data_IF_274787025857
#
_entry.id   IF_274787025857
#
_cell.length_a   1.000
_cell.length_b   1.000
_cell.length_c   1.000
_cell.angle_alpha   90.00
_cell.angle_beta   90.00
_cell.angle_gamma   90.00
#
_symmetry.space_group_name_H-M   'P 1'
#
loop_
_entity.id
_entity.type
_entity.pdbx_description
1 polymer ?
#
# COMPACT_ATOMS: atom_id res chain seq x y z
N UNK A 1 -25.29 -5.47 0.66
CA UNK A 1 -24.08 -5.42 -0.73
C UNK A 1 -22.74 -4.99 0.28
N UNK A 2 -21.78 -5.27 -0.55
CA UNK A 2 -20.41 -4.53 -0.20
C UNK A 2 -18.93 -4.54 -1.24
N UNK A 3 -18.27 -3.97 -0.93
CA UNK A 3 -17.03 -4.28 -1.79
C UNK A 3 -15.89 -3.60 -0.66
N UNK A 4 -14.46 -4.55 -1.36
CA UNK A 4 -13.14 -4.10 -0.35
C UNK A 4 -12.64 -3.02 -1.17
N UNK A 5 -11.47 -2.30 0.29
CA UNK A 5 -10.71 -0.99 -0.09
C UNK A 5 -9.34 -1.14 -0.12
N UNK A 6 -8.05 -1.06 -0.12
CA UNK A 6 -7.13 -1.10 0.33
C UNK A 6 -6.42 0.23 0.29
N UNK A 7 -6.15 1.07 1.29
CA UNK A 7 -6.00 2.59 1.47
C UNK A 7 -4.04 2.35 2.29
N UNK A 8 -3.57 3.02 2.24
CA UNK A 8 -2.35 3.33 2.28
C UNK A 8 -2.10 4.72 3.09
N UNK A 9 -1.90 3.93 4.67
CA UNK A 9 -1.38 5.66 5.75
C UNK A 9 -0.09 5.97 5.25
N UNK A 10 0.07 7.91 5.40
CA UNK A 10 1.32 8.14 5.71
C UNK A 10 1.55 8.99 6.89
N UNK A 11 2.19 8.10 7.72
CA UNK A 11 2.62 8.20 8.58
C UNK A 11 3.44 9.29 9.25
N UNK A 12 3.52 10.69 10.02
CA UNK A 12 4.12 11.24 10.68
C UNK A 12 5.70 11.87 10.15
N UNK A 13 6.17 12.87 9.49
CA UNK A 13 7.75 13.02 9.48
C UNK A 13 8.29 13.77 10.59
N UNK A 14 9.87 12.83 11.24
CA UNK A 14 10.36 13.63 12.11
C UNK A 14 10.39 15.10 11.82
N UNK A 15 10.36 15.67 13.15
CA UNK A 15 10.01 17.71 12.63
C UNK A 15 11.49 17.93 12.60
N UNK A 16 12.35 17.31 12.82
CA UNK A 16 14.35 17.82 12.38
C UNK A 16 14.61 16.99 11.38
N UNK A 17 14.56 16.05 10.60
CA UNK A 17 15.11 15.91 9.51
C UNK A 17 14.17 16.07 8.20
N UNK A 18 12.64 15.67 8.51
CA UNK A 18 11.16 16.07 7.39
C UNK A 18 11.28 15.05 6.67
N UNK A 19 12.40 13.95 6.43
CA UNK A 19 12.96 13.30 5.10
C UNK A 19 12.03 11.87 5.50
N UNK A 20 12.43 11.41 6.33
CA UNK A 20 11.74 10.13 7.39
C UNK A 20 10.36 9.64 8.36
N UNK A 21 10.29 8.70 8.10
CA UNK A 21 8.35 8.30 8.86
C UNK A 21 8.99 8.27 10.03
N UNK A 22 8.49 8.99 11.20
CA UNK A 22 9.10 8.67 12.59
C UNK A 22 8.48 7.04 13.15
N UNK A 23 7.49 6.51 12.50
CA UNK A 23 6.83 5.34 12.40
C UNK A 23 6.68 4.77 11.06
N UNK A 24 6.61 3.19 10.91
CA UNK A 24 6.63 2.31 9.83
C UNK A 24 5.28 2.89 9.21
N UNK A 25 5.14 2.55 7.49
CA UNK A 25 3.49 3.17 7.56
C UNK A 25 2.88 1.71 7.08
N UNK A 26 1.62 1.79 6.98
CA UNK A 26 0.97 0.65 6.59
C UNK A 26 0.19 0.87 5.79
N UNK A 27 -0.43 -0.44 5.06
CA UNK A 27 -1.48 -0.67 4.21
C UNK A 27 -2.35 -1.39 5.18
N UNK A 28 -4.13 -1.20 4.74
CA UNK A 28 -5.25 -0.78 5.70
C UNK A 28 -5.96 -1.99 4.34
N UNK A 29 -6.88 -3.06 4.63
CA UNK A 29 -7.66 -3.65 4.23
C UNK A 29 -9.18 -3.52 4.73
N UNK A 30 -10.07 -2.73 4.27
CA UNK A 30 -11.28 -2.05 5.07
C UNK A 30 -12.36 -2.70 4.09
N UNK A 31 -13.30 -3.07 4.88
CA UNK A 31 -14.65 -3.33 3.74
C UNK A 31 -15.84 -2.35 3.93
N UNK A 32 -16.19 -1.64 3.20
CA UNK A 32 -17.22 -1.05 2.75
C UNK A 32 -18.48 -1.53 2.38
N UNK A 33 -19.49 -1.55 3.08
CA UNK A 33 -20.59 -2.10 3.70
C UNK A 33 -21.92 -0.80 2.81
N UNK A 34 -22.63 -1.81 1.94
CA UNK A 34 -23.22 -0.50 1.18
C UNK A 34 -24.57 -1.00 2.51
N UNK A 35 -25.22 0.65 1.94
CA UNK A 35 -26.60 0.68 2.80
C UNK A 35 -27.81 -0.23 1.95
N UNK A 36 -28.71 -0.52 2.98
CA UNK A 36 -29.99 -1.45 2.23
C UNK A 36 -31.10 -0.82 1.86
N UNK A 37 -31.24 0.02 2.56
CA UNK A 37 -32.25 1.44 2.35
C UNK A 37 -31.95 2.71 2.27
N UNK A 38 -32.45 4.15 1.72
CA UNK A 38 -32.25 4.87 1.11
C UNK A 38 -31.49 5.99 1.91
N UNK A 39 -32.06 5.55 3.56
CA UNK A 39 -31.69 6.49 4.81
C UNK A 39 -30.07 5.91 5.44
N UNK A 40 -29.92 4.43 5.40
CA UNK A 40 -28.89 4.27 6.11
C UNK A 40 -27.58 4.41 5.68
N UNK A 41 -26.82 4.74 6.63
CA UNK A 41 -25.32 4.98 6.13
C UNK A 41 -24.41 4.11 5.36
N UNK A 42 -23.24 4.05 4.93
CA UNK A 42 -22.62 3.45 4.27
C UNK A 42 -21.50 3.04 5.79
N UNK A 43 -21.38 1.67 5.84
CA UNK A 43 -20.39 1.22 7.33
C UNK A 43 -18.81 1.60 6.73
N UNK A 44 -17.90 1.43 7.72
CA UNK A 44 -16.73 0.87 6.60
C UNK A 44 -16.05 -0.33 8.20
N UNK A 45 -15.74 -1.88 8.24
CA UNK A 45 -15.33 -2.67 9.24
C UNK A 45 -13.61 -2.48 8.69
N UNK A 46 -12.57 -2.09 9.81
CA UNK A 46 -11.26 -2.64 9.65
C UNK A 46 -10.83 -3.72 9.54
N UNK A 47 -10.72 -4.60 8.52
CA UNK A 47 -10.46 -6.19 8.38
C UNK A 47 -9.09 -6.45 8.59
N UNK A 48 -7.86 -6.11 8.50
CA UNK A 48 -6.52 -6.03 8.44
C UNK A 48 -5.56 -4.92 8.07
N UNK A 49 -4.18 -4.81 8.56
CA UNK A 49 -3.68 -4.24 8.75
C UNK A 49 -2.13 -4.77 8.20
N UNK A 50 -1.20 -4.31 7.20
CA UNK A 50 -0.16 -4.91 6.92
C UNK A 50 0.89 -3.99 6.93
N UNK A 51 1.98 -4.57 7.39
CA UNK A 51 3.22 -3.49 7.92
C UNK A 51 4.44 -4.71 8.03
N UNK A 52 5.94 -3.66 8.10
CA UNK A 52 7.42 -4.49 8.33
C UNK A 52 7.83 -3.04 9.00
N UNK A 53 8.72 -3.00 9.85
CA UNK A 53 9.65 -2.22 10.65
C UNK A 53 10.11 -1.15 9.75
N UNK A 54 10.55 -1.85 8.25
CA UNK A 54 11.32 -0.86 7.61
C UNK A 54 10.95 -0.24 6.14
N UNK A 55 9.28 -0.36 6.33
CA UNK A 55 8.35 0.06 5.56
C UNK A 55 7.76 1.11 5.71
N UNK A 56 8.84 2.21 5.05
CA UNK A 56 8.52 3.88 5.26
C UNK A 56 7.88 4.35 3.66
N UNK A 57 7.29 4.94 4.14
CA UNK A 57 7.10 5.53 2.52
C UNK A 57 6.54 6.95 2.82
N UNK A 58 6.71 8.40 2.06
CA UNK A 58 6.32 9.51 1.55
C UNK A 58 4.80 9.68 1.62
N UNK A 59 4.34 10.99 1.82
CA UNK A 59 3.51 11.21 1.19
C UNK A 59 3.07 11.62 0.04
N UNK A 60 3.78 11.52 -0.97
CA UNK A 60 3.95 11.90 -1.89
C UNK A 60 2.99 10.56 -2.92
N UNK A 61 2.61 11.35 -4.04
CA UNK A 61 1.54 10.18 -5.40
C UNK A 61 2.10 8.89 -5.43
N UNK A 62 2.69 8.30 -4.53
CA UNK A 62 2.26 6.32 -4.39
C UNK A 62 1.26 5.51 -4.07
N UNK A 63 0.89 4.75 -4.63
CA UNK A 63 -0.28 3.73 -4.93
C UNK A 63 0.42 2.63 -4.52
N UNK A 64 -0.35 2.23 -3.88
CA UNK A 64 -0.46 0.50 -3.45
C UNK A 64 -1.22 -0.43 -4.88
N UNK A 65 -1.05 -1.38 -4.87
CA UNK A 65 -1.97 -2.13 -5.43
C UNK A 65 -2.12 -3.60 -5.58
N UNK A 66 -2.79 -4.29 -5.48
CA UNK A 66 -3.30 -5.51 -5.31
C UNK A 66 -3.83 -6.39 -6.33
N UNK A 67 -3.83 -8.05 -6.48
CA UNK A 67 -4.30 -9.12 -7.29
C UNK A 67 -5.13 -9.71 -6.31
N UNK A 68 -5.71 -9.46 -5.13
CA UNK A 68 -6.22 -10.21 -4.52
C UNK A 68 -5.98 -11.31 -3.57
N UNK A 69 -4.21 -11.50 -4.26
CA UNK A 69 -3.26 -12.20 -3.07
C UNK A 69 -2.09 -11.45 -2.69
N UNK A 70 -1.92 -10.39 -3.23
CA UNK A 70 -0.88 -9.58 -2.98
C UNK A 70 -1.05 -8.66 -2.53
N UNK A 71 -0.74 -7.89 -1.79
CA UNK A 71 -0.21 -5.88 -1.97
C UNK A 71 0.67 -5.76 -2.57
N UNK A 72 0.98 -4.66 -2.91
CA UNK A 72 2.66 -4.48 -3.42
C UNK A 72 2.55 -2.96 -2.87
N UNK A 73 3.08 -2.60 -2.22
CA UNK A 73 3.57 -1.23 -1.57
C UNK A 73 4.39 -0.67 -1.32
N UNK A 74 4.92 0.33 -2.82
CA UNK A 74 6.38 1.37 -2.98
C UNK A 74 6.61 2.02 -2.39
N UNK A 75 8.11 2.46 -1.87
CA UNK A 75 8.38 3.13 -0.90
C UNK A 75 9.16 4.41 -1.99
N UNK A 76 9.36 5.83 -1.38
CA UNK A 76 10.26 6.96 -1.79
C UNK A 76 11.59 6.28 -2.37
N UNK A 77 12.44 5.63 -1.38
CA UNK A 77 14.06 4.89 -1.45
C UNK A 77 13.53 3.26 -2.40
N UNK A 78 12.55 3.88 -3.25
CA UNK A 78 12.82 2.27 -4.63
C UNK A 78 12.79 1.00 -3.98
N UNK A 79 11.85 0.32 -2.57
CA UNK A 79 11.73 -0.31 -2.44
C UNK A 79 10.13 -0.57 -2.82
N UNK A 80 9.96 -2.15 -2.72
CA UNK A 80 8.44 -2.60 -3.22
C UNK A 80 8.40 -3.87 -2.34
N UNK A 81 7.39 -3.20 -1.10
CA UNK A 81 7.17 -4.38 0.42
C UNK A 81 5.78 -5.21 -0.56
N UNK A 82 6.06 -6.93 -0.94
CA UNK A 82 5.10 -7.59 -0.88
C UNK A 82 4.22 -8.27 0.09
N UNK A 83 3.44 -7.75 0.44
CA UNK A 83 2.41 -8.74 1.54
C UNK A 83 1.51 -9.42 1.07
N UNK A 84 1.15 -10.59 1.81
CA UNK A 84 0.22 -11.65 1.68
C UNK A 84 -0.76 -11.23 2.02
N UNK A 85 -2.18 -10.96 1.42
CA UNK A 85 -3.31 -10.72 1.76
C UNK A 85 -3.75 -11.48 2.78
N UNK A 86 -3.65 -12.92 2.74
CA UNK A 86 -4.28 -13.85 3.58
C UNK A 86 -3.84 -13.77 4.80
N UNK A 87 -2.15 -14.45 5.19
CA UNK A 87 -1.49 -14.43 5.93
C UNK A 87 -0.74 -13.24 6.78
N UNK A 88 -1.19 -12.14 6.57
CA UNK A 88 -0.62 -10.97 6.46
C UNK A 88 0.77 -10.44 6.66
N UNK A 89 1.14 -11.39 6.26
CA UNK A 89 2.81 -11.52 6.80
C UNK A 89 3.42 -10.87 5.16
N UNK A 90 4.63 -10.46 5.29
CA UNK A 90 5.77 -10.19 4.29
C UNK A 90 5.98 -11.04 3.63
N UNK A 91 6.08 -11.05 2.25
CA UNK A 91 6.09 -12.31 1.65
C UNK A 91 7.81 -11.96 1.02
N UNK A 92 8.12 -10.57 0.83
CA UNK A 92 9.40 -10.47 0.13
C UNK A 92 9.30 -8.73 -0.27
N UNK A 93 10.36 -8.54 -0.77
CA UNK A 93 11.19 -7.41 -0.69
C UNK A 93 11.40 -6.97 -1.86
N UNK A 94 11.30 -6.21 -2.67
CA UNK A 94 12.46 -6.28 -4.53
C UNK A 94 12.93 -4.48 -4.32
N UNK A 95 14.03 -4.29 -4.64
CA UNK A 95 15.18 -3.42 -4.98
C UNK A 95 16.08 -3.27 -5.89
N UNK A 96 14.54 -2.98 -7.19
CA UNK A 96 14.92 -2.52 -8.62
C UNK A 96 15.14 -0.84 -8.83
N UNK A 97 15.10 -0.56 -8.06
CA UNK A 97 14.59 0.99 -8.29
C UNK A 97 15.76 2.09 -8.00
N UNK A 98 16.93 1.19 -7.18
CA UNK A 98 18.30 1.86 -7.03
C UNK A 98 18.17 2.93 -6.26
N UNK A 99 17.22 3.03 -5.39
CA UNK A 99 16.96 4.09 -3.97
C UNK A 99 16.08 5.01 -4.37
N UNK A 100 15.47 4.80 -5.99
CA UNK A 100 15.00 6.34 -6.79
C UNK A 100 13.43 6.13 -6.32
N UNK A 101 12.97 6.95 -6.17
CA UNK A 101 11.18 7.07 -5.92
C UNK A 101 10.64 5.95 -7.26
N UNK A 102 9.63 4.95 -6.28
CA UNK A 102 8.99 4.81 -6.80
C UNK A 102 7.63 5.43 -7.72
N UNK A 103 7.10 5.55 -8.90
CA UNK A 103 6.07 6.36 -9.32
C UNK A 103 4.71 5.65 -9.61
N UNK A 104 4.79 4.61 -10.12
CA UNK A 104 3.60 3.75 -10.50
C UNK A 104 3.84 2.40 -10.24
N UNK A 105 2.88 1.45 -9.51
CA UNK A 105 2.99 0.12 -9.39
C UNK A 105 1.48 -0.32 -9.87
N UNK A 106 1.25 -1.54 -10.84
CA UNK A 106 0.07 -1.85 -11.42
C UNK A 106 0.36 -3.43 -11.57
N UNK A 107 -0.83 -4.37 -11.18
CA UNK A 107 -0.88 -5.72 -11.37
C UNK A 107 -1.72 -5.73 -13.16
N UNK A 108 -0.60 -6.74 -13.86
CA UNK A 108 -1.76 -6.74 -15.30
C UNK A 108 -2.91 -7.36 -15.05
N UNK A 109 -4.10 -7.12 -15.29
CA UNK A 109 -5.13 -7.55 -15.40
C UNK A 109 -5.49 -9.17 -14.95
N UNK A 110 -4.73 -9.70 -16.29
CA UNK A 110 -4.93 -11.46 -16.35
C UNK A 110 -3.62 -12.15 -16.29
N UNK A 111 -2.64 -11.17 -15.96
CA UNK A 111 -1.29 -12.33 -16.54
C UNK A 111 -0.39 -12.19 -15.25
N UNK A 112 0.25 -13.21 -14.15
CA UNK A 112 1.10 -12.84 -13.05
C UNK A 112 2.46 -12.13 -13.63
N UNK A 113 1.72 -10.95 -13.98
CA UNK A 113 2.97 -9.85 -14.21
C UNK A 113 2.77 -8.73 -13.28
N UNK A 114 3.86 -7.84 -12.88
CA UNK A 114 3.98 -6.81 -11.89
C UNK A 114 4.61 -6.00 -12.65
N UNK A 115 3.98 -4.40 -13.17
CA UNK A 115 5.05 -3.28 -13.49
C UNK A 115 5.44 -2.64 -12.47
N UNK A 116 6.46 -1.70 -12.22
CA UNK A 116 6.83 -0.63 -11.45
C UNK A 116 7.63 0.04 -12.16
N UNK A 117 7.84 1.46 -11.88
CA UNK A 117 8.60 2.56 -12.52
C UNK A 117 9.22 3.22 -11.58
N UNK A 118 10.14 3.92 -11.53
CA UNK A 118 10.54 5.19 -10.80
C UNK A 118 10.85 6.18 -11.66
N UNK A 119 11.19 7.23 -11.03
CA UNK A 119 12.09 8.30 -11.89
C UNK A 119 13.58 7.83 -12.42
N UNK A 120 14.49 8.37 -13.41
CA UNK A 120 15.08 7.71 -14.44
C UNK A 120 16.43 9.02 -13.38
N UNK A 121 17.07 7.71 -13.65
CA UNK A 121 18.92 8.80 -13.72
C UNK A 121 19.48 9.04 -14.30
#
# INVERSE_FOLDING_TARGET
MFCYFITRGVEVLDADDDTVPSKPNRCHLEKLIYPTSEHDPFKIEDINSFQDDNYHSNSWLIKVTSNGRYIVAPTYDGKLFIFNLKTGKLTGMLHYHEGVEVRDVIFHPHKPLLFSCSDGK
#
